data_IF_602430185584
#
_entry.id   IF_602430185584
#
_cell.length_a   1.000
_cell.length_b   1.000
_cell.length_c   1.000
_cell.angle_alpha   90.00
_cell.angle_beta   90.00
_cell.angle_gamma   90.00
#
_symmetry.space_group_name_H-M   'P 1'
#
loop_
_entity.id
_entity.type
_entity.pdbx_description
1 polymer ?
#
# COMPACT_ATOMS: atom_id res chain seq x y z
N UNK A 1 -29.25 1.98 -2.76
CA UNK A 1 -28.16 1.93 -4.18
C UNK A 1 -27.19 3.37 -3.85
N UNK A 2 -25.52 3.16 -4.05
CA UNK A 2 -24.46 3.69 -4.03
C UNK A 2 -24.87 5.30 -5.15
N UNK A 3 -25.17 6.10 -4.50
CA UNK A 3 -25.51 6.88 -5.57
C UNK A 3 -23.58 7.72 -5.29
N UNK A 4 -23.02 7.66 -7.02
CA UNK A 4 -22.30 8.49 -7.31
C UNK A 4 -22.29 10.17 -7.93
N UNK A 5 -21.85 10.91 -7.02
CA UNK A 5 -21.62 12.27 -7.97
C UNK A 5 -21.22 12.64 -9.07
N UNK A 6 -20.97 13.41 -10.02
CA UNK A 6 -20.34 13.76 -11.16
C UNK A 6 -19.26 13.51 -10.90
N UNK A 7 -18.42 14.62 -10.13
CA UNK A 7 -17.27 14.54 -9.35
C UNK A 7 -16.46 13.52 -8.94
N UNK A 8 -17.06 12.16 -8.38
CA UNK A 8 -16.70 11.27 -7.79
C UNK A 8 -16.27 10.09 -9.13
N UNK A 9 -17.85 10.17 -9.94
CA UNK A 9 -16.98 9.05 -11.60
C UNK A 9 -16.29 9.85 -12.07
N UNK A 10 -16.16 11.01 -12.54
CA UNK A 10 -14.65 12.06 -13.42
C UNK A 10 -13.41 11.63 -12.67
N UNK A 11 -13.39 11.30 -11.06
CA UNK A 11 -12.45 11.56 -10.22
C UNK A 11 -11.58 9.80 -10.52
N UNK A 12 -12.39 8.73 -10.12
CA UNK A 12 -12.71 7.32 -10.59
C UNK A 12 -12.16 7.02 -12.21
N UNK A 13 -12.78 7.50 -12.99
CA UNK A 13 -12.45 7.17 -14.72
C UNK A 13 -11.20 7.98 -14.48
N UNK A 14 -10.65 9.09 -13.84
CA UNK A 14 -8.92 9.66 -14.31
C UNK A 14 -7.79 8.76 -13.58
N UNK A 15 -8.54 8.23 -12.62
CA UNK A 15 -7.44 7.42 -12.10
C UNK A 15 -7.20 5.97 -12.45
N UNK A 16 -8.52 5.01 -13.11
CA UNK A 16 -8.36 4.38 -14.00
C UNK A 16 -7.74 4.47 -15.14
N UNK A 17 -7.93 5.48 -16.19
CA UNK A 17 -6.83 5.80 -17.28
C UNK A 17 -5.60 5.55 -17.06
N UNK A 18 -4.83 5.94 -15.94
CA UNK A 18 -3.17 5.23 -15.67
C UNK A 18 -2.76 3.97 -15.16
N UNK A 19 -4.00 3.39 -14.93
CA UNK A 19 -3.72 1.84 -14.29
C UNK A 19 -3.22 1.11 -15.41
N UNK A 20 -2.10 0.21 -15.61
CA UNK A 20 -2.19 -0.69 -16.41
C UNK A 20 -2.53 -2.19 -15.57
N UNK A 21 -3.51 -2.77 -16.51
CA UNK A 21 -4.12 -3.60 -16.38
C UNK A 21 -2.98 -5.06 -15.75
N UNK A 22 -2.42 -5.21 -16.69
CA UNK A 22 -1.28 -5.83 -16.69
C UNK A 22 -0.17 -5.57 -15.67
N UNK A 23 0.20 -5.04 -15.48
CA UNK A 23 1.70 -4.76 -14.61
C UNK A 23 0.93 -4.64 -12.97
N UNK A 24 0.01 -3.76 -12.87
CA UNK A 24 -0.75 -3.41 -12.01
C UNK A 24 -1.27 -3.87 -10.95
N UNK A 25 -2.08 -5.30 -12.01
CA UNK A 25 -2.78 -6.20 -11.76
C UNK A 25 -2.03 -7.21 -10.79
N UNK A 26 -1.20 -7.92 -11.59
CA UNK A 26 -0.01 -8.74 -10.91
C UNK A 26 0.49 -8.43 -9.87
N UNK A 27 1.14 -7.11 -9.75
CA UNK A 27 1.56 -6.75 -8.64
C UNK A 27 0.52 -6.19 -7.31
N UNK A 28 -0.87 -6.14 -7.31
CA UNK A 28 -1.42 -5.73 -6.47
C UNK A 28 -2.09 -7.12 -5.74
N UNK A 29 -2.03 -8.34 -6.83
CA UNK A 29 -2.22 -9.63 -6.21
C UNK A 29 -1.12 -10.30 -5.63
N UNK A 30 0.24 -10.06 -6.06
CA UNK A 30 1.43 -10.55 -5.86
C UNK A 30 1.37 -9.61 -3.80
N UNK A 31 1.02 -8.44 -3.92
CA UNK A 31 1.18 -7.88 -2.56
C UNK A 31 0.22 -8.47 -1.91
N UNK A 32 -1.34 -8.69 -1.98
CA UNK A 32 -1.96 -9.74 -1.30
C UNK A 32 -1.44 -10.51 -1.03
N UNK A 33 -0.37 -11.64 -1.71
CA UNK A 33 -0.61 -12.98 -1.20
C UNK A 33 0.86 -12.81 -0.11
N UNK A 34 1.58 -12.12 -0.27
CA UNK A 34 2.59 -11.59 0.35
C UNK A 34 2.60 -11.37 1.45
N UNK A 35 1.09 -10.06 1.54
CA UNK A 35 0.77 -9.27 2.84
C UNK A 35 -0.18 -10.53 3.74
N UNK A 36 -0.71 -10.94 3.06
CA UNK A 36 -1.62 -12.16 4.11
C UNK A 36 -1.19 -13.24 3.74
N UNK A 37 -0.41 -14.33 3.84
CA UNK A 37 0.07 -15.58 3.00
C UNK A 37 -0.99 -16.75 3.89
N UNK A 38 -2.29 -16.08 4.84
CA UNK A 38 -3.52 -17.16 4.93
C UNK A 38 -4.10 -17.36 2.94
N UNK A 39 -4.09 -16.08 2.66
CA UNK A 39 -5.09 -15.99 1.34
C UNK A 39 -4.24 -17.35 -0.20
N UNK A 40 -2.85 -17.80 0.43
CA UNK A 40 -2.59 -18.98 -0.58
C UNK A 40 -3.06 -19.85 -0.66
N UNK A 41 -3.69 -19.77 0.39
CA UNK A 41 -4.72 -21.24 0.54
C UNK A 41 -6.14 -20.91 -0.83
N UNK A 42 -6.07 -20.19 -1.36
CA UNK A 42 -7.12 -20.35 -2.09
C UNK A 42 -6.30 -20.55 -3.84
N UNK A 43 -5.48 -20.37 -4.14
CA UNK A 43 -4.57 -20.55 -5.34
C UNK A 43 -3.47 -21.51 -5.11
N UNK A 44 -3.47 -22.82 -4.30
CA UNK A 44 -3.22 -24.34 -4.63
C UNK A 44 -2.70 -24.16 -5.97
N UNK A 45 -3.49 -24.24 -6.76
CA UNK A 45 -3.01 -24.73 -8.43
C UNK A 45 -2.34 -23.48 -8.96
N UNK A 46 -1.61 -22.47 -8.11
CA UNK A 46 -0.68 -21.50 -8.71
C UNK A 46 0.77 -21.85 -8.63
N UNK A 47 0.87 -23.19 -7.75
CA UNK A 47 1.99 -23.26 -7.93
C UNK A 47 3.06 -22.89 -6.83
N UNK A 48 4.80 -22.79 -6.52
CA UNK A 48 5.87 -22.07 -5.45
C UNK A 48 4.59 -20.71 -4.95
N UNK A 49 4.39 -20.17 -4.43
CA UNK A 49 4.03 -18.83 -3.50
C UNK A 49 4.53 -18.96 -2.34
N UNK A 50 5.73 -19.58 -1.98
CA UNK A 50 6.73 -19.88 -0.77
C UNK A 50 7.28 -18.15 -0.29
N UNK A 51 7.40 -17.57 -1.27
CA UNK A 51 8.35 -16.43 -1.28
C UNK A 51 8.29 -15.36 -2.14
N UNK A 52 8.73 -13.80 -1.84
CA UNK A 52 8.28 -12.80 -2.79
C UNK A 52 8.39 -12.78 -4.05
N UNK A 53 10.01 -13.62 -4.40
CA UNK A 53 10.80 -14.05 -5.96
C UNK A 53 9.52 -14.73 -6.52
N UNK A 54 9.25 -16.00 -5.43
CA UNK A 54 8.19 -17.09 -6.53
C UNK A 54 6.74 -16.11 -7.17
N UNK A 55 6.05 -15.78 -6.23
CA UNK A 55 5.46 -14.79 -6.35
C UNK A 55 5.43 -13.76 -7.49
N UNK A 56 6.35 -13.22 -7.13
CA UNK A 56 6.73 -12.25 -8.42
C UNK A 56 6.75 -12.66 -9.86
N UNK A 57 7.29 -13.67 -10.43
CA UNK A 57 7.99 -14.19 -11.04
C UNK A 57 6.40 -14.78 -11.96
N UNK A 58 5.40 -15.46 -10.54
CA UNK A 58 4.34 -16.11 -10.88
C UNK A 58 3.44 -16.10 -12.46
N UNK A 59 3.66 -16.48 -13.35
CA UNK A 59 3.03 -16.04 -14.79
C UNK A 59 1.39 -16.15 -13.89
N UNK A 60 0.90 -16.82 -12.96
CA UNK A 60 -0.45 -17.34 -12.81
C UNK A 60 -1.20 -16.58 -12.07
N UNK A 61 -0.14 -15.58 -11.03
CA UNK A 61 -0.57 -14.58 -10.31
C UNK A 61 -0.55 -13.28 -11.47
N UNK A 62 0.19 -13.13 -12.07
CA UNK A 62 0.07 -11.95 -13.31
C UNK A 62 -0.91 -12.05 -13.85
N UNK A 63 -1.48 -13.26 -14.48
CA UNK A 63 -2.34 -13.23 -15.21
C UNK A 63 -4.02 -13.76 -14.75
N UNK A 64 -3.78 -14.06 -13.06
CA UNK A 64 -5.10 -13.72 -12.51
C UNK A 64 -5.22 -12.02 -11.80
N UNK A 65 -4.49 -11.73 -11.90
CA UNK A 65 -3.99 -10.17 -10.96
C UNK A 65 -5.07 -9.47 -12.47
N UNK A 66 -4.14 -9.29 -13.82
CA UNK A 66 -4.58 -8.98 -15.02
C UNK A 66 -6.47 -9.00 -14.87
N UNK A 67 -7.09 -10.52 -14.66
CA UNK A 67 -8.27 -10.65 -14.40
C UNK A 67 -9.15 -9.84 -13.07
N UNK A 68 -9.00 -9.59 -12.36
CA UNK A 68 -9.07 -9.10 -11.20
C UNK A 68 -9.51 -7.43 -11.20
N UNK A 69 -8.02 -6.97 -12.43
CA UNK A 69 -8.05 -5.48 -12.42
C UNK A 69 -9.03 -5.33 -13.63
N UNK A 70 -8.85 -6.45 -14.71
CA UNK A 70 -10.26 -6.13 -15.55
C UNK A 70 -11.47 -5.96 -15.50
N UNK A 71 -12.18 -7.30 -14.22
CA UNK A 71 -13.46 -6.79 -13.53
C UNK A 71 -13.69 -5.61 -13.13
N UNK A 72 -12.95 -4.88 -12.08
CA UNK A 72 -12.88 -3.76 -12.06
C UNK A 72 -12.48 -2.29 -12.78
N UNK A 73 -12.22 -2.54 -13.61
CA UNK A 73 -11.97 -1.55 -14.86
C UNK A 73 -13.49 -1.52 -15.64
N UNK A 74 -13.82 -2.40 -15.89
CA UNK A 74 -14.95 -2.66 -16.27
C UNK A 74 -16.03 -2.31 -15.66
N UNK A 75 -16.03 -2.40 -13.76
CA UNK A 75 -16.96 -2.08 -13.09
C UNK A 75 -17.20 -0.68 -13.04
N UNK A 76 -15.48 -0.13 -13.08
CA UNK A 76 -15.42 1.62 -12.95
C UNK A 76 -16.02 1.93 -14.27
N UNK A 77 -15.80 1.73 -15.50
CA UNK A 77 -17.07 1.96 -16.68
C UNK A 77 -18.74 1.93 -16.08
N UNK A 78 -18.87 1.01 -15.60
CA UNK A 78 -20.19 0.98 -15.03
C UNK A 78 -20.87 1.29 -14.12
N UNK A 79 -20.21 2.44 -13.14
CA UNK A 79 -20.62 2.90 -11.64
C UNK A 79 -21.97 2.99 -11.56
N UNK A 80 -23.09 3.45 -12.20
CA UNK A 80 -24.28 2.91 -12.13
C UNK A 80 -24.68 1.95 -12.01
N UNK A 81 -24.33 0.85 -12.56
CA UNK A 81 -24.69 -0.93 -12.56
C UNK A 81 -23.45 -2.01 -12.49
N UNK A 82 -22.91 -0.97 -10.90
CA UNK A 82 -21.42 -1.92 -10.59
C UNK A 82 -21.93 -3.50 -10.22
N UNK A 83 -23.25 -3.72 -9.72
CA UNK A 83 -23.76 -4.96 -8.85
C UNK A 83 -24.75 -5.63 -9.97
N UNK A 84 -24.82 -4.84 -10.95
CA UNK A 84 -25.50 -6.26 -12.55
C UNK A 84 -23.94 -6.57 -13.50
N UNK A 85 -23.42 -5.08 -13.13
CA UNK A 85 -21.78 -5.67 -13.99
C UNK A 85 -20.83 -6.79 -13.12
N UNK A 86 -21.40 -6.97 -11.81
CA UNK A 86 -20.57 -7.93 -11.10
C UNK A 86 -21.34 -8.99 -11.03
N UNK A 87 -22.36 -9.27 -11.27
CA UNK A 87 -23.35 -9.97 -11.05
C UNK A 87 -22.31 -11.60 -11.13
N UNK A 88 -22.13 -12.14 -12.24
CA UNK A 88 -21.51 -13.30 -12.62
C UNK A 88 -20.51 -13.59 -11.86
N UNK A 89 -19.30 -12.19 -11.75
CA UNK A 89 -18.76 -12.66 -10.91
C UNK A 89 -18.96 -13.14 -9.21
N UNK A 90 -19.73 -12.39 -8.50
CA UNK A 90 -20.39 -12.49 -7.17
C UNK A 90 -20.86 -14.15 -6.97
N UNK A 91 -21.74 -14.35 -8.47
CA UNK A 91 -22.22 -15.85 -8.32
C UNK A 91 -21.19 -16.75 -8.36
N UNK A 92 -19.77 -16.77 -8.50
CA UNK A 92 -18.84 -17.38 -9.01
C UNK A 92 -18.41 -17.42 -7.55
N UNK A 93 -18.14 -16.14 -7.15
CA UNK A 93 -17.22 -15.98 -5.90
C UNK A 93 -18.42 -17.21 -4.34
N UNK A 94 -19.23 -16.71 -4.53
CA UNK A 94 -20.50 -17.34 -3.77
C UNK A 94 -20.72 -19.03 -4.00
N UNK A 95 -21.17 -19.12 -5.14
CA UNK A 95 -21.37 -20.54 -5.42
C UNK A 95 -20.45 -21.49 -5.61
N UNK A 96 -19.25 -20.85 -6.47
CA UNK A 96 -18.51 -22.55 -6.74
C UNK A 96 -17.05 -22.05 -6.20
N UNK A 97 -16.34 -20.71 -5.64
CA UNK A 97 -15.24 -20.28 -5.03
C UNK A 97 -15.20 -20.80 -3.35
N UNK A 98 -16.76 -20.35 -2.61
CA UNK A 98 -17.16 -20.08 -1.37
C UNK A 98 -15.99 -19.03 -0.72
N UNK A 99 -15.06 -18.24 -1.53
CA UNK A 99 -14.61 -17.18 -0.66
C UNK A 99 -15.63 -16.56 0.11
N UNK A 100 -14.93 -16.53 1.34
CA UNK A 100 -15.50 -15.96 2.59
C UNK A 100 -15.73 -14.61 2.46
N UNK A 101 -16.84 -13.79 2.40
CA UNK A 101 -16.93 -12.09 2.44
C UNK A 101 -16.33 -11.11 3.22
N UNK A 102 -15.94 -11.94 4.22
CA UNK A 102 -14.89 -11.28 5.46
C UNK A 102 -13.20 -10.83 4.46
N UNK A 103 -12.62 -12.14 3.47
CA UNK A 103 -11.54 -11.83 2.88
C UNK A 103 -11.34 -10.59 2.13
N UNK A 104 -12.64 -10.20 1.70
CA UNK A 104 -12.73 -8.53 0.68
C UNK A 104 -12.84 -7.06 1.59
N UNK A 105 -13.26 -7.29 2.91
CA UNK A 105 -13.77 -6.34 3.75
C UNK A 105 -12.48 -6.16 4.51
N UNK A 106 -11.43 -7.14 5.13
CA UNK A 106 -9.74 -7.08 5.10
C UNK A 106 -9.13 -6.29 4.36
N UNK A 107 -9.37 -5.56 3.21
CA UNK A 107 -8.71 -4.57 2.44
C UNK A 107 -8.91 -3.25 3.11
N UNK A 108 -9.68 -2.56 4.19
CA UNK A 108 -9.73 -1.32 4.63
C UNK A 108 -8.80 -1.17 5.80
N UNK A 109 -9.68 -2.20 6.97
CA UNK A 109 -8.85 -2.54 7.72
C UNK A 109 -7.75 -2.60 8.61
N UNK A 110 -6.60 -2.95 7.78
CA UNK A 110 -5.22 -2.83 7.71
C UNK A 110 -4.38 -2.06 6.89
N UNK A 111 -5.31 -0.77 6.73
CA UNK A 111 -4.51 0.65 5.94
C UNK A 111 -4.54 1.11 6.76
N UNK A 112 -4.62 0.91 7.96
CA UNK A 112 -4.62 1.73 9.56
C UNK A 112 -3.80 1.22 10.67
N UNK A 113 -2.80 0.05 10.72
CA UNK A 113 -2.30 -0.49 11.72
C UNK A 113 -0.75 -1.28 11.72
N UNK A 114 -0.42 -0.86 10.45
CA UNK A 114 1.25 -1.33 10.06
C UNK A 114 1.57 -1.32 8.90
N UNK A 115 0.69 -0.31 8.03
CA UNK A 115 1.03 -0.68 6.28
C UNK A 115 2.29 -1.20 5.79
N UNK A 116 3.33 -0.36 6.52
CA UNK A 116 4.71 -0.52 5.54
C UNK A 116 5.32 -2.03 5.69
N UNK A 117 5.04 -2.45 7.11
CA UNK A 117 5.46 -3.84 7.42
C UNK A 117 4.98 -5.09 6.91
N UNK A 118 3.71 -4.42 6.43
CA UNK A 118 2.88 -5.45 5.68
C UNK A 118 2.83 -5.72 4.64
N UNK A 119 2.51 -4.01 3.76
CA UNK A 119 2.44 -4.48 2.33
C UNK A 119 4.03 -4.42 2.11
N UNK A 120 4.91 -4.17 2.94
CA UNK A 120 6.35 -4.14 2.46
C UNK A 120 7.29 -5.13 3.44
N UNK A 121 6.74 -6.47 3.57
CA UNK A 121 7.45 -7.65 4.37
C UNK A 121 8.59 -7.64 4.98
N UNK A 122 9.66 -7.39 3.22
CA UNK A 122 11.56 -7.31 3.31
C UNK A 122 11.64 -6.03 3.98
N UNK A 123 11.33 -5.29 4.66
CA UNK A 123 11.46 -3.95 5.32
C UNK A 123 11.59 -4.38 6.79
N UNK A 124 11.06 -5.57 7.03
CA UNK A 124 10.97 -5.95 8.56
C UNK A 124 12.42 -6.31 8.68
N UNK A 125 13.67 -6.99 7.93
CA UNK A 125 14.71 -7.26 8.14
C UNK A 125 15.72 -6.13 8.66
N UNK A 126 14.98 -4.88 8.89
CA UNK A 126 15.85 -3.60 9.59
C UNK A 126 14.91 -3.64 11.08
N UNK A 127 14.15 -4.08 11.32
CA UNK A 127 13.64 -4.45 12.65
C UNK A 127 13.93 -5.92 13.15
N UNK A 128 14.99 -6.59 13.06
CA UNK A 128 15.25 -7.52 13.70
C UNK A 128 14.95 -7.71 15.31
N UNK A 129 15.20 -6.50 16.03
CA UNK A 129 15.22 -6.52 17.58
C UNK A 129 13.64 -6.13 17.85
N UNK A 130 12.69 -5.88 17.20
CA UNK A 130 11.56 -5.67 17.59
C UNK A 130 10.63 -6.79 17.92
N UNK A 131 11.16 -7.99 17.98
CA UNK A 131 10.31 -9.57 18.14
C UNK A 131 8.99 -9.62 16.79
N UNK A 132 7.96 -9.93 17.48
CA UNK A 132 7.34 -11.04 16.38
C UNK A 132 6.68 -10.02 15.47
N UNK A 133 6.88 -9.80 14.16
CA UNK A 133 6.11 -8.87 13.23
C UNK A 133 5.57 -9.68 11.60
N UNK A 134 5.06 -10.86 11.94
CA UNK A 134 4.64 -11.80 11.11
C UNK A 134 3.43 -11.60 10.59
N UNK A 135 2.60 -10.81 11.33
CA UNK A 135 1.03 -10.93 11.15
C UNK A 135 0.87 -9.04 11.38
N UNK A 136 -0.35 -8.87 10.98
CA UNK A 136 -0.84 -7.84 11.05
C UNK A 136 -1.03 -7.41 13.17
N UNK A 137 -1.45 -8.38 13.42
CA UNK A 137 -2.22 -8.11 14.81
C UNK A 137 -0.52 -8.21 15.86
N UNK A 138 0.05 -8.90 15.35
CA UNK A 138 1.68 -8.53 15.93
C UNK A 138 1.88 -7.50 15.98
N UNK A 139 2.25 -6.40 14.50
CA UNK A 139 2.98 -5.37 14.08
C UNK A 139 2.08 -4.47 14.96
N UNK A 140 0.51 -4.35 14.95
CA UNK A 140 -0.68 -3.26 15.33
C UNK A 140 0.11 -3.81 16.82
N UNK A 141 0.00 -4.25 17.76
CA UNK A 141 0.18 -5.13 19.21
C UNK A 141 1.40 -4.18 19.53
N UNK A 142 2.65 -3.82 18.67
CA UNK A 142 4.03 -4.07 19.11
C UNK A 142 4.26 -3.01 19.13
N UNK A 143 4.84 -2.96 20.85
CA UNK A 143 4.78 -1.62 21.97
C UNK A 143 6.16 -0.64 21.08
N UNK A 144 7.27 -1.69 20.57
CA UNK A 144 8.17 -1.38 19.56
C UNK A 144 7.81 -0.41 18.18
N UNK A 145 7.32 -1.04 17.94
CA UNK A 145 6.78 -0.72 16.66
C UNK A 145 5.93 0.62 16.59
N UNK A 146 4.60 1.09 17.68
CA UNK A 146 4.42 1.94 18.38
C UNK A 146 4.97 3.21 19.09
N UNK A 147 6.33 2.62 19.34
CA UNK A 147 7.32 3.98 20.01
C UNK A 147 8.25 4.09 18.53
N UNK A 148 8.59 3.27 17.98
CA UNK A 148 9.24 4.18 16.66
C UNK A 148 8.60 4.86 15.87
N UNK A 149 6.99 4.28 15.56
CA UNK A 149 5.94 5.08 14.68
C UNK A 149 6.29 6.45 15.02
N UNK A 150 5.99 6.82 16.69
CA UNK A 150 5.79 8.02 17.14
C UNK A 150 6.93 8.92 17.21
N UNK A 151 8.10 8.16 16.73
CA UNK A 151 9.57 8.98 16.33
C UNK A 151 9.37 9.61 15.20
N UNK A 152 9.15 8.79 14.14
CA UNK A 152 8.63 8.70 12.84
C UNK A 152 7.72 10.04 12.33
N UNK A 153 6.86 10.50 13.00
CA UNK A 153 5.66 10.79 13.19
C UNK A 153 6.25 12.57 13.63
N UNK A 154 7.12 12.02 14.84
CA UNK A 154 7.81 13.51 15.11
C UNK A 154 8.85 13.76 14.45
N UNK A 155 9.21 13.31 13.47
CA UNK A 155 10.11 14.24 12.28
C UNK A 155 9.55 14.42 11.17
N UNK A 156 8.46 13.67 11.37
CA UNK A 156 7.38 14.71 9.87
C UNK A 156 7.03 15.62 9.74
N UNK A 157 6.35 15.71 11.79
CA UNK A 157 5.73 17.21 12.27
C UNK A 157 6.94 17.95 12.35
N UNK A 158 8.14 17.45 13.18
CA UNK A 158 9.60 19.08 12.76
C UNK A 158 9.63 19.34 10.90
N UNK A 159 9.40 18.43 10.18
CA UNK A 159 9.91 18.63 8.80
C UNK A 159 8.94 19.60 8.57
N UNK A 160 7.34 19.34 8.52
CA UNK A 160 6.18 19.98 8.26
C UNK A 160 6.00 21.41 8.77
N UNK A 161 7.60 21.79 10.20
CA UNK A 161 7.39 22.93 10.41
C UNK A 161 8.96 23.77 9.91
N UNK A 162 9.27 23.32 9.21
CA UNK A 162 10.51 23.73 8.62
C UNK A 162 10.75 23.24 6.55
N UNK A 163 8.99 23.79 6.22
CA UNK A 163 9.48 23.58 4.79
C UNK A 163 10.23 23.96 3.64
N UNK A 164 10.65 24.98 4.46
CA UNK A 164 12.01 25.75 3.27
C UNK A 164 13.70 25.32 3.62
N UNK A 165 13.38 24.87 4.93
CA UNK A 165 14.91 24.09 4.94
C UNK A 165 14.79 22.38 5.68
N UNK A 166 13.84 21.79 4.51
CA UNK A 166 13.35 20.01 5.41
C UNK A 166 15.02 19.19 4.70
N UNK A 167 15.94 19.50 4.85
CA UNK A 167 17.43 19.10 4.28
C UNK A 167 18.20 19.51 5.36
N UNK A 168 18.42 20.38 5.73
CA UNK A 168 19.11 20.82 7.12
C UNK A 168 18.13 20.40 8.33
N UNK A 169 17.35 20.06 8.32
CA UNK A 169 16.52 19.62 9.69
C UNK A 169 16.71 18.39 9.64
N UNK A 170 16.81 17.48 8.55
CA UNK A 170 16.82 16.08 8.39
C UNK A 170 17.98 15.53 8.26
N UNK A 171 19.29 16.27 8.22
CA UNK A 171 20.41 15.98 8.19
C UNK A 171 20.69 15.05 9.10
N UNK A 172 20.73 15.31 10.22
CA UNK A 172 21.32 14.27 11.91
C UNK A 172 20.26 12.37 11.21
N UNK A 173 18.99 12.96 10.87
CA UNK A 173 18.56 11.75 10.41
C UNK A 173 18.90 10.83 9.22
N UNK A 174 19.42 11.38 8.06
CA UNK A 174 19.78 11.17 7.03
C UNK A 174 21.07 10.12 7.02
N UNK A 175 22.15 11.35 7.80
CA UNK A 175 23.28 10.68 8.27
C UNK A 175 23.47 8.84 9.57
N UNK A 176 22.13 9.35 9.81
CA UNK A 176 22.02 8.23 11.00
C UNK A 176 21.45 6.59 9.89
N UNK A 177 20.36 7.09 9.16
CA UNK A 177 19.84 6.31 7.96
C UNK A 177 21.11 5.64 6.94
N UNK A 178 22.11 6.65 6.75
CA UNK A 178 22.88 6.26 5.64
C UNK A 178 24.03 5.46 6.42
N UNK A 179 25.05 5.91 7.25
CA UNK A 179 25.60 5.09 7.93
C UNK A 179 25.99 4.49 9.11
N UNK A 180 24.92 4.75 9.47
CA UNK A 180 24.13 3.52 11.12
C UNK A 180 23.55 2.33 10.91
N UNK A 181 22.35 2.84 10.40
CA UNK A 181 21.29 1.50 10.23
C UNK A 181 21.43 1.07 8.70
N UNK A 182 22.40 2.26 7.39
CA UNK A 182 22.45 1.79 6.76
C UNK A 182 21.13 0.90 5.88
N UNK A 183 20.37 1.51 5.94
CA UNK A 183 18.30 1.55 4.92
C UNK A 183 18.71 1.82 3.80
N UNK A 184 18.60 0.88 2.78
CA UNK A 184 18.22 1.42 1.67
C UNK A 184 17.32 2.26 1.01
N UNK A 185 17.82 3.39 0.78
CA UNK A 185 17.07 4.84 0.38
C UNK A 185 15.92 4.16 -0.83
N UNK A 186 15.98 3.87 -1.37
CA UNK A 186 14.91 3.02 -2.16
C UNK A 186 13.50 2.55 -1.40
N UNK A 187 13.89 2.33 0.06
CA UNK A 187 12.55 2.33 0.71
C UNK A 187 11.90 3.45 1.01
N UNK A 188 12.48 4.72 0.97
CA UNK A 188 12.01 5.90 1.27
C UNK A 188 11.84 5.97 -0.27
N UNK A 189 12.18 6.09 -1.04
CA UNK A 189 11.77 7.13 -2.81
C UNK A 189 10.29 5.74 -3.48
N UNK A 190 10.31 4.67 -2.80
CA UNK A 190 8.98 4.23 -3.66
C UNK A 190 8.09 3.90 -2.58
N UNK A 191 8.47 4.00 -1.52
CA UNK A 191 7.09 3.14 -0.26
C UNK A 191 6.84 3.57 1.23
N UNK A 192 7.59 4.32 1.10
CA UNK A 192 7.49 5.02 2.60
C UNK A 192 6.40 6.24 2.12
N UNK A 193 6.41 7.13 1.01
CA UNK A 193 5.54 8.04 0.90
C UNK A 193 3.93 8.02 0.30
N UNK A 194 3.90 6.91 -0.45
CA UNK A 194 2.74 5.83 -0.65
C UNK A 194 1.84 5.77 -0.02
N UNK A 195 2.66 4.76 1.45
CA UNK A 195 1.89 4.39 3.07
C UNK A 195 1.12 5.62 3.48
N UNK A 196 1.76 6.57 3.61
CA UNK A 196 1.49 7.62 4.44
C UNK A 196 0.62 8.29 3.62
N UNK A 197 0.20 8.90 2.22
CA UNK A 197 -0.78 9.22 0.90
C UNK A 197 -1.85 8.06 1.47
N UNK A 198 -2.00 6.77 1.59
CA UNK A 198 -2.77 5.78 1.90
C UNK A 198 -3.51 5.72 3.17
N UNK A 199 -2.37 5.88 4.35
CA UNK A 199 -3.19 6.29 5.54
C UNK A 199 -4.32 7.67 5.38
N UNK A 200 -3.32 8.70 4.95
CA UNK A 200 -4.63 9.94 5.23
C UNK A 200 -5.19 10.18 4.54
N UNK A 201 -5.38 8.87 3.09
CA UNK A 201 -6.43 9.17 2.50
C UNK A 201 -7.59 8.56 3.46
N UNK A 202 -7.29 7.37 3.79
CA UNK A 202 -8.39 7.07 4.89
C UNK A 202 -8.33 7.56 5.52
N UNK A 203 -7.89 8.15 6.94
CA UNK A 203 -8.26 8.94 7.78
C UNK A 203 -9.43 10.50 7.47
N UNK A 204 -8.58 11.31 6.33
CA UNK A 204 -9.29 12.22 5.81
C UNK A 204 -10.75 12.12 4.97
N UNK A 205 -10.91 10.61 4.37
CA UNK A 205 -12.20 10.67 3.67
C UNK A 205 -12.01 11.64 2.39
N UNK A 206 -13.30 12.25 2.29
CA UNK A 206 -13.85 13.35 1.93
C UNK A 206 -12.89 14.19 1.36
N UNK A 207 -12.23 14.93 2.93
CA UNK A 207 -11.24 15.73 2.86
C UNK A 207 -10.04 15.77 1.89
N UNK A 208 -10.15 14.68 1.56
CA UNK A 208 -8.64 14.01 0.82
C UNK A 208 -8.99 14.54 -0.64
N UNK A 209 -9.05 15.22 -1.17
CA UNK A 209 -8.80 15.90 -2.57
C UNK A 209 -7.70 15.78 -3.22
N UNK A 210 -7.83 16.15 -4.37
CA UNK A 210 -6.96 15.55 -5.27
C UNK A 210 -5.98 16.53 -5.26
N UNK A 211 -6.15 17.64 -5.27
CA UNK A 211 -4.93 18.85 -4.49
C UNK A 211 -4.36 18.64 -3.76
N UNK A 212 -5.00 18.26 -2.19
CA UNK A 212 -4.29 17.77 -1.25
C UNK A 212 -3.69 16.72 -1.55
N UNK A 213 -3.77 15.64 -1.84
CA UNK A 213 -3.44 14.03 -2.42
C UNK A 213 -1.49 15.10 -3.01
N UNK A 214 -1.94 15.93 -4.28
CA UNK A 214 -0.56 16.42 -4.93
C UNK A 214 0.38 17.20 -3.99
N UNK A 215 -0.16 17.78 -3.12
CA UNK A 215 0.45 18.40 -2.40
C UNK A 215 1.32 17.85 -1.03
N UNK A 216 0.21 16.36 -0.85
CA UNK A 216 1.18 15.57 0.35
C UNK A 216 2.13 14.74 -0.18
N UNK A 217 1.63 13.98 -1.85
CA UNK A 217 2.55 13.43 -2.18
C UNK A 217 4.10 14.62 -2.53
N UNK A 218 4.19 15.65 -2.83
CA UNK A 218 4.81 16.63 -3.08
C UNK A 218 5.48 16.79 -2.36
N UNK A 219 5.00 16.61 -0.70
CA UNK A 219 6.04 16.78 0.32
C UNK A 219 6.81 15.92 0.74
N UNK A 220 6.20 14.16 0.74
CA UNK A 220 6.90 13.23 1.07
C UNK A 220 8.09 13.28 0.20
N UNK A 221 8.06 13.70 -0.92
CA UNK A 221 9.14 13.34 -2.25
C UNK A 221 10.45 14.79 -1.79
N UNK A 222 9.62 15.77 -0.73
CA UNK A 222 10.94 16.61 -0.41
C UNK A 222 11.28 15.87 0.90
N UNK A 223 10.60 15.33 1.84
CA UNK A 223 11.28 14.74 3.08
C UNK A 223 12.64 13.36 2.30
N UNK A 224 12.02 12.93 1.01
CA UNK A 224 12.13 11.44 0.85
C UNK A 224 14.07 12.12 0.42
N UNK A 225 14.08 13.13 -0.45
CA UNK A 225 14.88 13.70 -0.97
C UNK A 225 15.77 14.31 0.47
N UNK A 226 15.58 14.88 1.42
CA UNK A 226 16.67 15.28 2.59
C UNK A 226 16.55 13.69 3.36
N UNK A 227 15.82 12.90 3.73
CA UNK A 227 16.49 11.58 3.72
C UNK A 227 17.74 11.23 3.02
N UNK A 228 17.61 10.95 2.05
CA UNK A 228 18.42 10.28 1.34
C UNK A 228 19.93 11.36 0.60
N UNK A 229 19.63 12.34 1.65
CA UNK A 229 21.05 13.35 1.24
C UNK A 229 22.34 12.67 1.43
N UNK A 230 22.47 12.19 2.61
CA UNK A 230 23.76 11.77 2.99
C UNK A 230 24.25 10.57 2.33
N UNK A 231 23.65 9.79 1.57
CA UNK A 231 23.86 8.38 0.88
C UNK A 231 25.09 8.43 -0.12
N UNK A 232 25.09 9.40 -0.66
CA UNK A 232 25.84 9.78 -1.57
C UNK A 232 26.89 10.93 -1.58
N UNK A 233 27.14 11.43 -0.52
CA UNK A 233 28.23 12.40 -0.03
C UNK A 233 29.16 11.93 0.31
#
# INVERSE_FOLDING_TARGET
>A
MVHWTAEEKAAINAVWKKVDLEHDGGDALGRLLLVYPWTQRYFSSFGSLSNAAAIAGNAKVQAHGKKVLGALDNAAHHLDTVKATLHDLSDIHAHRLHVDPENFRQRFEALEKGLLLLVYPWTQRYFSSFGNLSNAAAIAGNAKVQAHGKKVLGALDNAAHHLDTVKATLHDLSDSHAHRLHVDPENFRQRFGEVFVIVLAGKLGSSFSPPVQAAVEKFFAVVVDGLSHEYHN
#
